data_IF_641570804221
#
_entry.id   IF_641570804221
#
_cell.length_a   1.000
_cell.length_b   1.000
_cell.length_c   1.000
_cell.angle_alpha   90.00
_cell.angle_beta   90.00
_cell.angle_gamma   90.00
#
_symmetry.space_group_name_H-M   'P 1'
#
loop_
_entity.id
_entity.type
_entity.pdbx_description
1 polymer ?
#
# COMPACT_ATOMS: atom_id res chain seq x y z
N UNK A 1 41.74 44.79 13.80
CA UNK A 1 41.48 44.51 12.38
C UNK A 1 39.82 44.73 12.16
N UNK A 2 39.42 44.18 12.99
CA UNK A 2 37.64 44.37 12.92
C UNK A 2 37.07 45.01 13.50
N UNK A 3 37.62 45.68 14.94
CA UNK A 3 37.25 46.40 15.50
C UNK A 3 37.28 47.80 14.75
N UNK A 4 38.55 48.33 13.58
CA UNK A 4 39.15 49.58 13.13
C UNK A 4 37.67 49.31 12.20
N UNK A 5 38.08 48.89 11.21
CA UNK A 5 36.31 48.26 9.97
C UNK A 5 35.09 48.17 10.34
N UNK A 6 34.68 48.20 11.58
CA UNK A 6 33.38 48.10 12.08
C UNK A 6 33.17 49.75 12.69
N UNK A 7 33.97 49.91 13.27
CA UNK A 7 33.97 51.67 13.63
C UNK A 7 34.23 52.66 12.82
N UNK A 8 34.80 52.51 11.49
CA UNK A 8 35.37 53.53 10.81
C UNK A 8 34.29 53.66 9.28
N UNK A 9 33.93 51.94 9.12
CA UNK A 9 34.05 51.51 7.85
C UNK A 9 32.22 51.53 8.03
N UNK A 10 32.28 51.00 9.41
CA UNK A 10 30.23 50.67 8.97
C UNK A 10 30.01 48.92 8.62
N UNK A 11 31.26 47.49 8.33
CA UNK A 11 31.21 46.83 7.24
C UNK A 11 30.19 46.34 7.55
N UNK A 12 29.65 46.03 9.08
CA UNK A 12 28.78 44.75 9.60
C UNK A 12 27.39 45.45 8.45
N UNK A 13 27.26 46.61 8.48
CA UNK A 13 25.71 47.21 7.95
C UNK A 13 25.85 47.35 6.27
N UNK A 14 27.04 47.51 5.88
CA UNK A 14 27.14 46.90 4.52
C UNK A 14 27.13 45.64 4.23
N UNK A 15 27.66 45.03 5.22
CA UNK A 15 27.07 43.51 4.86
C UNK A 15 25.58 42.94 5.04
N UNK A 16 25.03 43.53 5.79
CA UNK A 16 23.45 43.22 6.56
C UNK A 16 22.56 43.67 4.80
N UNK A 17 22.86 45.16 4.33
CA UNK A 17 22.68 45.95 3.22
C UNK A 17 22.62 44.61 1.86
N UNK A 18 23.52 44.53 1.98
CA UNK A 18 24.12 43.33 0.72
C UNK A 18 23.25 42.25 0.88
N UNK A 19 23.16 41.46 1.92
CA UNK A 19 22.59 40.59 2.66
C UNK A 19 20.64 40.63 2.29
N UNK A 20 20.37 41.76 2.67
CA UNK A 20 19.11 42.39 2.53
C UNK A 20 18.52 42.87 0.77
N UNK A 21 20.03 43.10 0.08
CA UNK A 21 19.38 43.26 -1.27
C UNK A 21 19.40 42.27 -1.95
N UNK A 22 20.23 41.26 -1.86
CA UNK A 22 20.59 39.74 -2.37
C UNK A 22 18.86 39.02 -2.13
N UNK A 23 18.71 39.32 -0.69
CA UNK A 23 17.39 38.48 -0.24
C UNK A 23 16.05 39.25 -1.34
N UNK A 24 15.96 40.60 -1.25
CA UNK A 24 14.98 40.95 -2.35
C UNK A 24 15.03 40.80 -3.97
N UNK A 25 16.51 40.43 -4.29
CA UNK A 25 16.46 40.58 -5.90
C UNK A 25 16.16 38.44 -6.35
N UNK A 26 16.21 37.94 -4.90
CA UNK A 26 15.81 35.85 -5.17
C UNK A 26 15.10 35.69 -4.21
N UNK A 27 14.51 35.88 -2.86
CA UNK A 27 13.40 35.88 -2.59
C UNK A 27 12.23 34.83 -3.35
N UNK A 28 12.28 35.35 -4.55
CA UNK A 28 10.91 34.66 -5.52
C UNK A 28 11.66 33.26 -5.79
N UNK A 29 12.79 32.97 -5.82
CA UNK A 29 13.53 31.83 -6.78
C UNK A 29 14.01 30.96 -5.12
N UNK A 30 14.28 31.55 -4.07
CA UNK A 30 14.56 30.29 -3.00
C UNK A 30 13.61 29.39 -2.83
N UNK A 31 12.05 29.30 -3.28
CA UNK A 31 11.12 27.89 -2.91
C UNK A 31 11.90 27.36 -3.91
N UNK A 32 11.69 27.50 -5.14
CA UNK A 32 12.55 26.78 -6.15
C UNK A 32 13.66 25.92 -6.00
N UNK A 33 14.83 26.72 -5.23
CA UNK A 33 16.38 25.86 -4.92
C UNK A 33 16.09 24.94 -4.05
N UNK A 34 14.76 25.38 -3.08
CA UNK A 34 14.43 24.85 -1.61
C UNK A 34 13.67 23.17 -2.12
N UNK A 35 12.89 23.47 -3.19
CA UNK A 35 12.26 22.25 -4.02
C UNK A 35 13.51 21.76 -4.83
N UNK A 36 14.28 21.74 -5.58
CA UNK A 36 14.91 21.19 -6.39
C UNK A 36 15.91 20.41 -5.60
N UNK A 37 16.30 20.61 -4.38
CA UNK A 37 17.85 20.85 -3.06
C UNK A 37 16.38 19.37 -2.59
N UNK A 38 15.73 19.69 -2.28
CA UNK A 38 14.66 18.30 -1.96
C UNK A 38 14.07 17.26 -2.83
N UNK A 39 13.93 17.55 -3.91
CA UNK A 39 13.54 16.05 -4.73
C UNK A 39 15.19 15.60 -5.00
N UNK A 40 16.56 16.58 -5.15
CA UNK A 40 17.64 15.62 -4.97
C UNK A 40 18.09 15.20 -3.78
N UNK A 41 17.81 15.43 -2.55
CA UNK A 41 18.07 14.40 -1.56
C UNK A 41 16.80 13.36 -1.89
N UNK A 42 15.55 13.43 -2.12
CA UNK A 42 14.87 12.05 -1.96
C UNK A 42 15.01 11.47 -2.93
N UNK A 43 15.46 11.62 -4.70
CA UNK A 43 16.23 10.73 -5.53
C UNK A 43 17.43 10.20 -4.89
N UNK A 44 17.99 10.67 -4.13
CA UNK A 44 19.42 10.45 -3.71
C UNK A 44 18.94 8.89 -2.84
N UNK A 45 17.96 9.27 -1.60
CA UNK A 45 17.79 8.20 -0.97
C UNK A 45 16.91 7.05 -1.12
N UNK A 46 16.39 6.95 -2.62
CA UNK A 46 15.51 6.15 -3.38
C UNK A 46 16.97 5.45 -4.02
N UNK A 47 17.75 5.90 -4.97
CA UNK A 47 18.92 5.38 -5.13
C UNK A 47 19.59 5.07 -3.89
N UNK A 48 20.03 5.12 -2.68
CA UNK A 48 20.80 4.60 -1.90
C UNK A 48 19.75 3.15 -1.35
N UNK A 49 18.35 3.13 -1.33
CA UNK A 49 17.33 2.21 -1.21
C UNK A 49 17.92 1.16 -1.80
N UNK A 50 18.08 1.47 -3.56
CA UNK A 50 18.05 0.31 -4.43
C UNK A 50 19.62 0.12 -4.71
N UNK A 51 20.65 0.50 -3.98
CA UNK A 51 21.67 0.17 -3.96
C UNK A 51 21.81 -1.06 -2.61
N UNK A 52 21.70 -0.51 -1.66
CA UNK A 52 21.25 -1.24 -0.55
C UNK A 52 20.87 -2.92 -0.93
N UNK A 53 19.62 -2.96 -2.04
CA UNK A 53 18.93 -4.44 -2.01
C UNK A 53 18.81 -4.66 -3.70
N UNK A 54 20.46 -5.29 -3.72
CA UNK A 54 20.81 -5.76 -4.95
C UNK A 54 20.14 -6.58 -5.08
N UNK A 55 19.16 -7.79 -4.63
CA UNK A 55 18.44 -8.65 -4.90
C UNK A 55 16.53 -8.71 -5.38
N UNK A 56 16.89 -7.25 -5.22
CA UNK A 56 15.48 -6.82 -5.89
C UNK A 56 14.97 -6.13 -7.10
N UNK A 57 14.00 -6.09 -7.78
CA UNK A 57 13.61 -5.84 -9.22
C UNK A 57 12.56 -4.85 -9.26
N UNK A 58 13.47 -3.75 -10.23
CA UNK A 58 12.76 -3.12 -10.75
C UNK A 58 11.01 -3.43 -11.77
N UNK A 59 9.76 -2.99 -10.71
CA UNK A 59 8.60 -3.35 -11.93
C UNK A 59 8.96 -2.56 -13.38
N UNK A 60 7.78 -3.78 -13.55
CA UNK A 60 7.36 -3.08 -14.94
C UNK A 60 6.37 -2.66 -15.21
N UNK A 61 5.97 -1.52 -15.82
CA UNK A 61 4.56 -0.47 -15.95
C UNK A 61 4.10 -1.35 -17.06
N UNK A 62 2.70 -2.12 -16.40
CA UNK A 62 1.85 -2.76 -17.22
C UNK A 62 0.84 -1.47 -18.19
N UNK A 63 1.25 -1.91 -19.82
CA UNK A 63 0.46 -1.26 -19.99
C UNK A 63 -1.61 -1.49 -20.62
N UNK A 64 -2.12 -2.23 -19.90
CA UNK A 64 -3.08 -2.47 -19.53
C UNK A 64 -4.04 -2.80 -18.52
N UNK A 65 -5.04 -1.60 -18.01
CA UNK A 65 -5.88 -1.44 -17.14
C UNK A 65 -6.64 -2.71 -16.50
N UNK A 66 -6.63 -3.43 -15.63
CA UNK A 66 -5.67 -3.33 -14.18
C UNK A 66 -5.10 -4.65 -14.32
N UNK A 67 -3.30 -4.40 -14.20
CA UNK A 67 -2.89 -5.47 -13.82
C UNK A 67 -1.55 -5.63 -12.69
N UNK A 68 -2.21 -6.68 -11.81
CA UNK A 68 -0.81 -6.95 -10.77
C UNK A 68 -0.25 -8.31 -10.51
N UNK A 69 0.81 -8.37 -11.16
CA UNK A 69 1.39 -10.25 -11.07
C UNK A 69 3.13 -9.97 -10.59
N UNK A 70 2.79 -10.76 -9.61
CA UNK A 70 4.48 -10.43 -9.33
C UNK A 70 5.18 -12.31 -8.85
N UNK A 71 6.22 -12.45 -8.72
CA UNK A 71 6.55 -13.77 -8.72
C UNK A 71 7.37 -13.37 -7.21
N UNK A 72 7.42 -14.30 -6.33
CA UNK A 72 8.19 -15.03 -5.09
C UNK A 72 7.94 -13.17 -4.31
N UNK A 73 6.84 -12.78 -4.12
CA UNK A 73 7.04 -11.12 -3.25
C UNK A 73 7.61 -11.82 -1.85
N UNK A 74 8.47 -10.46 -1.39
CA UNK A 74 8.72 -10.77 -0.01
C UNK A 74 7.99 -9.32 0.50
N UNK A 75 8.43 -9.07 1.92
CA UNK A 75 8.19 -8.05 2.76
C UNK A 75 9.73 -7.65 3.09
N UNK A 76 10.14 -6.17 2.72
CA UNK A 76 11.06 -5.53 2.95
C UNK A 76 11.39 -5.51 3.88
N UNK A 77 10.60 -5.08 4.76
CA UNK A 77 10.86 -5.20 6.48
C UNK A 77 10.71 -6.53 7.11
N UNK A 78 10.92 -7.77 6.65
CA UNK A 78 11.02 -8.90 6.99
C UNK A 78 12.51 -9.21 7.14
N UNK A 79 13.25 -10.11 8.07
CA UNK A 79 14.88 -10.62 7.70
C UNK A 79 14.18 -11.45 6.43
N UNK A 80 15.39 -11.53 5.43
CA UNK A 80 15.29 -12.68 4.30
C UNK A 80 15.40 -14.18 4.76
N UNK A 81 15.64 -14.48 5.97
CA UNK A 81 15.58 -16.00 6.31
C UNK A 81 14.83 -16.28 6.78
N UNK A 82 13.81 -15.81 7.06
CA UNK A 82 12.21 -15.91 8.17
C UNK A 82 11.27 -15.27 6.67
N UNK A 83 11.31 -15.05 5.77
CA UNK A 83 10.38 -14.14 4.55
C UNK A 83 10.33 -15.21 3.61
N UNK A 84 9.15 -15.42 4.62
CA UNK A 84 8.77 -16.91 2.97
C UNK A 84 7.67 -15.92 2.11
N UNK A 85 7.97 -16.53 0.46
CA UNK A 85 7.97 -15.57 -0.09
C UNK A 85 6.41 -16.12 -0.79
N UNK A 86 5.61 -15.38 -1.46
CA UNK A 86 4.64 -16.17 -2.38
C UNK A 86 3.99 -14.83 -3.56
N UNK A 87 3.27 -15.54 -4.75
CA UNK A 87 3.12 -14.86 -5.86
C UNK A 87 1.92 -13.82 -6.06
N UNK A 88 1.33 -13.02 -6.44
CA UNK A 88 0.34 -12.52 -6.87
C UNK A 88 -0.39 -12.53 -8.51
N UNK A 89 -1.29 -13.27 -8.71
CA UNK A 89 -1.67 -13.30 -10.19
C UNK A 89 -2.98 -12.29 -10.15
N UNK A 90 -3.10 -10.87 -10.77
CA UNK A 90 -4.14 -10.39 -11.40
C UNK A 90 -3.79 -9.46 -12.71
N UNK A 91 -4.48 -10.21 -13.59
CA UNK A 91 -4.69 -10.29 -14.91
C UNK A 91 -5.53 -9.07 -15.22
N UNK A 92 -6.83 -9.63 -15.10
CA UNK A 92 -8.17 -9.18 -15.49
C UNK A 92 -8.56 -8.05 -14.53
N UNK A 93 -9.44 -7.37 -15.12
CA UNK A 93 -10.43 -6.48 -13.64
C UNK A 93 -11.71 -6.62 -15.11
N UNK A 94 -13.17 -6.57 -13.85
CA UNK A 94 -12.44 -6.61 -12.42
C UNK A 94 -12.54 -8.43 -11.81
N UNK A 95 -11.30 -7.59 -10.71
CA UNK A 95 -10.92 -9.13 -10.38
C UNK A 95 -10.26 -9.04 -8.76
N UNK A 96 -10.98 -10.30 -8.00
CA UNK A 96 -11.24 -10.25 -6.67
C UNK A 96 -9.84 -11.43 -6.14
N UNK A 97 -8.86 -11.14 -5.07
CA UNK A 97 -8.72 -12.47 -4.59
C UNK A 97 -9.71 -12.64 -2.83
N UNK A 98 -9.50 -13.49 -2.99
CA UNK A 98 -10.66 -13.89 -1.27
C UNK A 98 -9.37 -14.69 -0.85
N UNK A 99 -8.82 -13.87 0.39
CA UNK A 99 -8.13 -15.26 1.29
C UNK A 99 -8.63 -15.35 2.08
N UNK A 100 -8.69 -16.68 2.47
CA UNK A 100 -9.15 -17.36 3.69
C UNK A 100 -7.64 -17.90 4.84
N UNK A 101 -8.53 -18.49 5.58
CA UNK A 101 -6.88 -18.82 6.72
C UNK A 101 -7.39 -18.54 8.31
N UNK A 102 -6.76 -19.23 8.97
CA UNK A 102 -6.91 -19.26 10.80
C UNK A 102 -6.55 -17.64 11.08
N UNK A 103 -6.32 -16.86 11.99
CA UNK A 103 -5.33 -16.12 12.99
C UNK A 103 -3.93 -16.26 12.72
N UNK A 104 -2.92 -15.76 12.73
CA UNK A 104 -1.61 -15.69 12.25
C UNK A 104 -1.19 -16.08 11.37
N UNK A 105 -1.81 -16.70 10.56
CA UNK A 105 -1.48 -18.07 9.35
C UNK A 105 -0.97 -16.90 8.06
N UNK A 106 -0.66 -15.67 8.57
CA UNK A 106 -0.23 -14.89 7.71
C UNK A 106 -0.63 -13.68 6.65
N UNK A 107 -1.93 -14.18 6.28
CA UNK A 107 -3.03 -12.90 5.84
C UNK A 107 -2.37 -11.87 5.93
N UNK A 108 -2.66 -10.90 7.24
CA UNK A 108 -2.53 -9.81 7.17
C UNK A 108 -1.01 -9.38 6.69
N UNK A 109 0.37 -10.52 6.59
CA UNK A 109 1.47 -9.76 6.28
C UNK A 109 1.62 -10.18 5.17
N UNK A 110 0.85 -11.15 4.19
CA UNK A 110 0.72 -10.90 2.50
C UNK A 110 -0.40 -10.08 2.36
N UNK A 111 -1.10 -9.29 2.55
CA UNK A 111 -1.83 -7.99 1.99
C UNK A 111 -1.11 -6.55 2.07
N UNK A 112 -0.07 -6.70 3.24
CA UNK A 112 0.85 -5.63 3.68
C UNK A 112 2.28 -5.96 2.58
N UNK A 113 2.21 -7.00 2.63
CA UNK A 113 3.94 -7.26 1.17
C UNK A 113 3.12 -6.95 0.17
N UNK A 114 1.77 -7.18 0.08
CA UNK A 114 1.44 -6.88 -1.56
C UNK A 114 1.15 -5.37 -1.94
N UNK A 115 0.52 -4.63 -0.69
CA UNK A 115 0.42 -2.89 -0.58
C UNK A 115 2.18 -2.46 -0.77
N UNK A 116 2.95 -2.69 -0.07
CA UNK A 116 4.29 -1.60 -0.04
C UNK A 116 5.00 -2.18 -0.96
N UNK A 117 5.29 -3.50 -1.90
CA UNK A 117 6.05 -3.27 -2.53
C UNK A 117 5.22 -2.80 -4.00
N UNK A 118 3.88 -2.98 -3.97
CA UNK A 118 3.41 -1.79 -4.65
C UNK A 118 3.22 -0.43 -4.81
N UNK A 119 3.13 -0.25 -3.90
CA UNK A 119 3.74 1.77 -3.56
C UNK A 119 5.14 1.42 -3.83
N UNK A 120 6.15 1.21 -3.23
CA UNK A 120 7.17 0.90 -3.85
C UNK A 120 7.43 1.10 -5.35
N UNK A 121 6.80 0.45 -6.09
CA UNK A 121 6.16 0.44 -7.38
C UNK A 121 6.27 1.36 -7.87
N UNK A 122 5.03 2.01 -7.25
CA UNK A 122 4.15 3.34 -7.77
C UNK A 122 5.52 4.55 -8.02
N UNK A 123 6.50 4.19 -6.53
CA UNK A 123 7.71 5.29 -6.23
C UNK A 123 8.71 5.26 -7.29
N UNK A 124 8.81 4.10 -8.36
CA UNK A 124 9.51 3.91 -8.92
C UNK A 124 11.04 3.39 -8.22
N UNK A 125 10.80 2.79 -7.39
CA UNK A 125 12.45 1.78 -6.96
C UNK A 125 11.82 0.60 -6.95
N UNK A 126 13.15 -0.27 -6.69
CA UNK A 126 13.52 -2.03 -7.36
C UNK A 126 12.66 -2.16 -5.63
N UNK A 127 11.62 -3.23 -6.36
CA UNK A 127 10.86 -4.21 -5.02
C UNK A 127 11.10 -5.51 -4.66
N UNK A 128 10.48 -5.80 -3.85
CA UNK A 128 11.12 -7.45 -3.01
C UNK A 128 10.61 -8.60 -3.77
N UNK A 129 10.88 -8.50 -4.99
CA UNK A 129 9.93 -9.81 -5.83
C UNK A 129 10.65 -9.92 -6.81
N UNK A 130 11.04 -11.25 -7.59
CA UNK A 130 11.99 -11.75 -8.61
C UNK A 130 11.71 -10.93 -9.91
N UNK A 131 9.95 -10.63 -9.78
CA UNK A 131 9.38 -10.37 -11.23
C UNK A 131 8.44 -9.46 -10.73
N UNK A 132 8.47 -8.21 -11.39
CA UNK A 132 6.80 -7.55 -10.82
C UNK A 132 6.30 -6.63 -12.09
N UNK A 133 4.79 -6.87 -12.44
CA UNK A 133 4.34 -6.12 -13.69
C UNK A 133 3.23 -5.56 -12.94
N UNK A 134 2.88 -4.26 -13.38
CA UNK A 134 1.67 -3.70 -11.83
C UNK A 134 1.23 -2.63 -13.23
N UNK A 135 0.23 -2.16 -12.80
CA UNK A 135 -0.26 -0.62 -13.38
C UNK A 135 -0.76 0.10 -12.11
N UNK A 136 -0.76 1.36 -12.32
CA UNK A 136 0.15 2.36 -10.99
C UNK A 136 -1.48 3.15 -11.47
N UNK A 137 -2.95 2.64 -10.49
CA UNK A 137 -4.05 2.74 -9.67
C UNK A 137 -3.47 3.40 -8.19
N UNK A 138 -4.78 3.73 -7.71
CA UNK A 138 -4.47 4.07 -6.17
C UNK A 138 -4.95 3.39 -5.79
N UNK A 139 -4.12 3.29 -4.54
CA UNK A 139 -4.13 2.12 -3.32
C UNK A 139 -4.96 2.50 -2.46
N UNK A 140 -5.94 1.70 -2.06
CA UNK A 140 -6.67 2.18 -0.83
C UNK A 140 -7.21 0.86 -0.19
N UNK A 141 -6.54 1.03 1.40
CA UNK A 141 -6.42 -0.04 2.18
C UNK A 141 -7.12 0.05 3.39
N UNK A 142 -7.93 -0.95 3.44
CA UNK A 142 -8.42 -1.39 4.82
C UNK A 142 -7.74 -2.48 6.17
N UNK A 143 -6.52 -1.82 6.16
CA UNK A 143 -5.47 -2.96 6.39
C UNK A 143 -4.96 -2.46 8.34
N UNK A 144 -6.29 -2.52 8.96
CA UNK A 144 -6.62 -2.11 10.27
C UNK A 144 -5.86 -0.51 10.70
N UNK A 145 -6.95 0.29 11.19
CA UNK A 145 -6.70 1.50 12.06
C UNK A 145 -6.28 0.98 13.51
N UNK A 146 -4.93 0.90 13.77
CA UNK A 146 -4.79 2.01 15.12
C UNK A 146 -5.65 2.85 15.70
N UNK A 147 -6.15 2.69 17.08
CA UNK A 147 -7.15 3.30 17.81
C UNK A 147 -6.60 4.94 17.51
N UNK A 148 -7.44 5.65 17.00
CA UNK A 148 -7.57 7.21 17.52
C UNK A 148 -8.89 7.14 18.84
N UNK A 149 -8.45 6.99 19.93
CA UNK A 149 -8.98 7.65 21.44
C UNK A 149 -9.98 9.10 21.06
N UNK A 150 -9.03 9.57 19.93
CA UNK A 150 -9.69 10.91 19.89
C UNK A 150 -10.88 11.76 18.91
N UNK A 151 -11.37 10.22 18.44
CA UNK A 151 -12.00 10.61 17.43
C UNK A 151 -13.41 9.37 18.01
N UNK A 152 -14.46 10.45 18.44
CA UNK A 152 -15.43 10.18 19.20
C UNK A 152 -16.67 9.42 18.46
N UNK A 153 -16.19 8.68 17.43
CA UNK A 153 -16.56 7.77 16.23
C UNK A 153 -16.43 6.15 16.73
N UNK A 154 -17.90 5.50 16.36
CA UNK A 154 -17.40 3.83 16.57
C UNK A 154 -16.73 3.54 15.60
N UNK A 155 -16.16 2.36 15.51
CA UNK A 155 -15.11 1.88 15.12
C UNK A 155 -15.68 1.09 13.48
N UNK A 156 -16.94 0.34 13.49
CA UNK A 156 -18.12 -0.10 12.88
C UNK A 156 -18.12 1.43 11.97
N UNK A 157 -18.45 2.59 12.49
CA UNK A 157 -18.70 4.10 11.24
C UNK A 157 -17.75 4.06 10.78
N UNK A 158 -16.52 4.73 11.27
CA UNK A 158 -15.22 4.76 10.32
C UNK A 158 -14.83 3.32 9.47
N UNK A 159 -15.27 2.44 9.61
CA UNK A 159 -15.24 1.79 8.62
C UNK A 159 -16.08 1.72 7.30
N UNK A 160 -17.33 2.18 7.65
CA UNK A 160 -18.45 2.68 6.62
C UNK A 160 -18.03 3.54 5.94
N UNK A 161 -17.88 4.40 6.49
CA UNK A 161 -16.63 5.99 5.42
C UNK A 161 -15.86 5.50 4.68
N UNK A 162 -15.01 4.48 5.11
CA UNK A 162 -14.01 4.08 4.42
C UNK A 162 -14.54 3.28 3.13
N UNK A 163 -15.33 2.57 3.20
CA UNK A 163 -16.22 1.88 2.47
C UNK A 163 -17.06 2.32 1.28
N UNK A 164 -17.60 3.66 2.26
CA UNK A 164 -18.30 4.55 1.11
C UNK A 164 -17.38 5.24 -0.31
N UNK A 165 -16.52 5.69 1.28
CA UNK A 165 -15.36 6.69 0.20
C UNK A 165 -14.82 5.39 -0.88
N UNK A 166 -14.44 4.54 -0.94
CA UNK A 166 -14.05 3.28 -2.06
C UNK A 166 -14.87 3.11 -3.21
N UNK A 167 -16.69 3.59 -2.79
CA UNK A 167 -17.50 3.22 -3.74
C UNK A 167 -17.90 4.39 -4.29
N UNK A 168 -17.80 5.74 -3.43
CA UNK A 168 -17.91 7.22 -4.19
C UNK A 168 -16.76 7.36 -5.28
N UNK A 169 -15.19 7.00 -4.74
CA UNK A 169 -14.20 7.18 -5.93
C UNK A 169 -14.57 6.11 -7.06
N UNK A 170 -14.83 5.14 -7.10
CA UNK A 170 -14.96 4.19 -7.99
C UNK A 170 -16.41 4.95 -8.97
N UNK A 171 -17.57 5.62 -8.61
CA UNK A 171 -18.63 5.96 -9.36
C UNK A 171 -17.86 7.47 -10.08
N UNK A 172 -17.23 7.60 -9.01
CA UNK A 172 -16.48 9.55 -9.86
C UNK A 172 -15.62 8.82 -10.95
N UNK A 173 -15.33 7.14 -11.48
CA UNK A 173 -14.16 7.34 -12.44
C UNK A 173 -13.46 6.81 -12.20
N UNK A 174 -12.64 7.39 -10.59
CA UNK A 174 -10.83 6.41 -10.65
C UNK A 174 -10.81 4.61 -10.23
N UNK A 175 -9.92 4.45 -11.25
CA UNK A 175 -9.11 3.57 -10.82
C UNK A 175 -8.74 2.91 -9.46
N UNK A 176 -9.12 1.98 -8.78
CA UNK A 176 -8.51 2.00 -7.59
C UNK A 176 -7.77 0.41 -6.83
N UNK A 177 -6.54 -0.14 -6.56
CA UNK A 177 -6.43 -1.00 -6.19
C UNK A 177 -7.23 -1.59 -4.80
N UNK A 178 -7.80 -2.04 -4.29
CA UNK A 178 -8.62 -2.10 -3.22
C UNK A 178 -8.08 -3.21 -2.39
N UNK A 179 -7.25 -3.27 -1.13
CA UNK A 179 -6.94 -4.15 0.04
C UNK A 179 -7.71 -4.27 1.05
N UNK A 180 -8.39 -5.36 1.27
CA UNK A 180 -9.29 -5.10 2.70
C UNK A 180 -8.96 -5.74 3.52
N UNK A 181 -8.96 -6.21 5.04
CA UNK A 181 -8.55 -7.41 6.03
C UNK A 181 -9.85 -7.08 6.85
N UNK A 182 -10.59 -8.21 6.50
CA UNK A 182 -11.65 -8.79 7.11
C UNK A 182 -12.97 -7.08 7.72
N UNK A 183 -13.67 -7.16 6.57
CA UNK A 183 -14.61 -6.18 6.36
C UNK A 183 -15.72 -5.89 7.40
N UNK A 184 -16.35 -4.93 8.20
CA UNK A 184 -17.35 -4.86 8.92
C UNK A 184 -17.20 -5.65 10.29
N UNK A 185 -16.44 -5.68 10.56
CA UNK A 185 -15.84 -5.65 12.00
C UNK A 185 -16.76 -5.35 12.48
N UNK A 186 -17.50 -5.82 14.26
CA UNK A 186 -18.41 -5.35 15.47
C UNK A 186 -20.36 -5.54 14.70
N UNK A 187 -20.73 -6.51 13.59
CA UNK A 187 -21.97 -6.09 14.09
C UNK A 187 -21.99 -7.66 13.85
N UNK A 188 -23.55 -8.09 14.06
CA UNK A 188 -23.45 -9.33 14.25
C UNK A 188 -22.88 -10.42 12.62
N UNK A 189 -23.07 -11.38 13.04
CA UNK A 189 -22.19 -12.62 12.13
C UNK A 189 -23.22 -12.20 10.63
N UNK A 190 -24.56 -12.76 10.82
CA UNK A 190 -25.47 -12.71 9.40
C UNK A 190 -25.64 -11.53 8.83
N UNK A 191 -25.43 -10.47 9.39
CA UNK A 191 -25.31 -8.98 8.90
C UNK A 191 -23.70 -8.34 8.49
N UNK A 192 -22.92 -9.13 8.73
CA UNK A 192 -21.18 -9.06 8.54
C UNK A 192 -21.38 -9.48 7.22
N UNK A 193 -21.95 -10.93 7.30
CA UNK A 193 -21.85 -11.77 5.72
C UNK A 193 -22.70 -11.25 4.72
N UNK A 194 -23.91 -10.93 5.02
CA UNK A 194 -24.40 -10.47 4.03
C UNK A 194 -24.03 -8.76 3.47
N UNK A 195 -23.88 -7.89 4.31
CA UNK A 195 -23.02 -6.54 3.59
C UNK A 195 -21.59 -6.95 2.75
N UNK A 196 -21.11 -7.86 3.50
CA UNK A 196 -19.58 -8.09 2.68
C UNK A 196 -20.03 -8.73 1.45
N UNK A 197 -21.19 -9.82 1.26
CA UNK A 197 -21.32 -10.06 0.00
C UNK A 197 -21.69 -8.82 -0.87
N UNK A 198 -22.92 -8.28 -0.74
CA UNK A 198 -23.15 -7.02 -0.92
C UNK A 198 -21.87 -6.06 -1.64
N UNK A 199 -21.29 -5.83 -0.87
CA UNK A 199 -19.98 -4.85 -1.14
C UNK A 199 -19.71 -5.92 -2.18
N UNK A 200 -18.79 -6.42 -2.10
CA UNK A 200 -18.48 -7.43 -2.86
C UNK A 200 -18.83 -7.31 -4.51
N UNK A 201 -19.86 -7.91 -4.69
CA UNK A 201 -20.74 -8.16 -5.61
C UNK A 201 -20.66 -6.33 -6.49
N UNK A 202 -21.08 -5.13 -5.41
CA UNK A 202 -21.08 -3.68 -6.18
C UNK A 202 -19.59 -3.51 -6.69
N UNK A 203 -18.80 -3.91 -5.74
CA UNK A 203 -16.81 -3.54 -6.57
C UNK A 203 -16.89 -4.50 -7.84
N UNK A 204 -17.04 -5.49 -7.88
CA UNK A 204 -17.19 -6.24 -9.07
C UNK A 204 -17.97 -5.48 -10.27
N UNK A 205 -18.91 -5.08 -10.23
CA UNK A 205 -20.42 -4.33 -11.13
C UNK A 205 -19.43 -3.30 -10.93
N UNK A 206 -18.73 -2.31 -10.22
CA UNK A 206 -18.08 -1.33 -10.16
C UNK A 206 -16.48 -1.38 -10.93
N UNK A 207 -16.44 -2.37 -11.65
CA UNK A 207 -14.71 -2.76 -12.40
C UNK A 207 -13.59 -2.70 -11.50
N UNK A 208 -14.14 -2.92 -10.32
CA UNK A 208 -12.65 -2.70 -9.49
C UNK A 208 -11.43 -3.92 -9.17
N UNK A 209 -10.10 -3.51 -9.07
CA UNK A 209 -9.43 -5.15 -8.30
C UNK A 209 -9.12 -4.84 -7.14
N UNK A 210 -9.15 -6.31 -6.69
CA UNK A 210 -8.83 -6.05 -5.08
C UNK A 210 -8.54 -6.94 -4.33
N UNK A 211 -8.04 -7.03 -3.23
CA UNK A 211 -7.69 -8.44 -2.36
C UNK A 211 -8.88 -8.31 -1.23
N UNK A 212 -9.19 -9.07 -0.74
CA UNK A 212 -10.43 -9.53 1.03
C UNK A 212 -9.32 -10.42 1.61
N UNK A 213 -8.88 -10.37 2.52
CA UNK A 213 -8.69 -11.00 3.83
C UNK A 213 -10.00 -11.03 4.29
N UNK A 214 -10.67 -12.61 5.25
CA UNK A 214 -11.47 -13.30 5.49
C UNK A 214 -11.36 -14.39 6.08
N UNK A 215 -11.77 -14.23 7.92
CA UNK A 215 -12.37 -15.88 8.55
C UNK A 215 -13.67 -16.10 7.76
N UNK A 216 -14.78 -15.72 6.72
CA UNK A 216 -15.77 -15.98 6.81
C UNK A 216 -15.53 -17.05 5.80
N UNK A 217 -15.78 -18.28 5.95
CA UNK A 217 -15.52 -19.20 4.66
C UNK A 217 -16.75 -18.79 3.59
N UNK A 218 -17.98 -18.67 3.95
CA UNK A 218 -18.98 -18.37 3.22
C UNK A 218 -18.74 -17.43 2.12
N UNK A 219 -17.61 -16.71 1.92
CA UNK A 219 -17.43 -15.25 1.14
C UNK A 219 -16.80 -16.20 0.28
N UNK A 220 -16.20 -17.26 0.14
CA UNK A 220 -15.58 -17.88 -1.39
C UNK A 220 -16.63 -18.50 -1.73
N UNK A 221 -17.77 -18.57 -1.22
CA UNK A 221 -18.71 -19.09 -2.42
C UNK A 221 -19.49 -18.34 -3.34
N UNK A 222 -18.85 -16.70 -3.32
CA UNK A 222 -18.80 -15.90 -4.43
C UNK A 222 -17.64 -16.72 -5.20
N UNK A 223 -16.74 -17.12 -5.61
CA UNK A 223 -15.84 -17.83 -6.94
C UNK A 223 -16.89 -18.55 -7.18
N UNK A 224 -17.98 -19.76 -6.76
CA UNK A 224 -18.65 -20.10 -7.85
C UNK A 224 -19.98 -19.42 -8.42
N UNK A 225 -20.04 -18.06 -8.27
CA UNK A 225 -21.10 -17.22 -8.37
C UNK A 225 -20.00 -16.30 -9.94
N UNK A 226 -18.89 -15.88 -9.65
CA UNK A 226 -17.99 -14.77 -10.24
C UNK A 226 -17.05 -15.86 -10.55
N UNK A 227 -16.91 -17.12 -11.21
CA UNK A 227 -15.53 -17.76 -11.34
C UNK A 227 -14.35 -16.88 -12.32
N UNK A 228 -15.03 -16.19 -13.09
CA UNK A 228 -14.29 -15.53 -13.81
C UNK A 228 -13.73 -13.97 -13.22
N UNK A 229 -14.22 -13.52 -12.41
CA UNK A 229 -14.04 -12.38 -11.68
C UNK A 229 -13.17 -12.66 -9.82
N UNK A 230 -13.32 -13.59 -9.27
CA UNK A 230 -12.93 -14.34 -7.85
C UNK A 230 -12.05 -15.65 -7.77
N UNK A 231 -11.09 -15.16 -7.30
CA UNK A 231 -10.62 -16.56 -6.91
C UNK A 231 -10.42 -16.31 -5.34
N UNK A 232 -10.08 -17.61 -5.01
CA UNK A 232 -10.24 -18.02 -3.75
C UNK A 232 -8.77 -18.41 -3.40
N UNK A 233 -7.95 -17.99 -2.09
CA UNK A 233 -6.53 -18.47 -2.07
C UNK A 233 -6.83 -18.74 -0.09
N UNK A 234 -5.81 -19.61 0.86
CA UNK A 234 -5.93 -19.80 1.59
C UNK A 234 -4.73 -19.76 2.32
N UNK A 235 -4.33 -19.44 3.32
CA UNK A 235 -3.18 -20.00 4.31
C UNK A 235 -3.56 -20.95 5.45
N UNK A 236 -3.10 -22.48 5.02
CA UNK A 236 -2.91 -23.49 5.99
C UNK A 236 -2.46 -23.45 7.33
N UNK A 237 -2.81 -24.12 8.00
CA UNK A 237 -2.46 -24.37 9.24
C UNK A 237 -2.05 -26.52 10.05
N UNK A 238 -0.64 -26.72 9.82
CA UNK A 238 -0.25 -28.17 10.02
C UNK A 238 -0.37 -28.43 11.69
N UNK A 239 -0.83 -29.35 11.75
CA UNK A 239 -0.61 -29.95 13.07
C UNK A 239 0.33 -30.97 13.35
N UNK A 240 1.44 -30.90 13.71
CA UNK A 240 2.17 -31.70 13.59
C UNK A 240 2.70 -32.22 14.91
N UNK A 241 2.72 -33.19 15.85
CA UNK A 241 2.99 -33.53 16.88
C UNK A 241 2.42 -32.63 17.97
N UNK A 242 0.66 -32.57 18.17
CA UNK A 242 0.25 -31.42 18.78
C UNK A 242 0.78 -30.07 18.99
N UNK A 243 1.80 -29.71 17.96
CA UNK A 243 2.31 -27.82 17.63
C UNK A 243 1.53 -27.78 16.77
N UNK A 244 1.17 -26.39 16.81
CA UNK A 244 0.53 -25.64 15.04
C UNK A 244 1.30 -25.17 14.90
N UNK A 245 1.92 -25.43 13.36
CA UNK A 245 2.65 -24.62 12.19
C UNK A 245 2.23 -24.40 11.50
N UNK A 246 2.99 -23.03 10.38
CA UNK A 246 2.11 -22.25 9.73
C UNK A 246 3.38 -22.55 8.59
N UNK A 247 2.73 -23.01 7.25
CA UNK A 247 3.98 -23.06 6.65
C UNK A 247 4.08 -21.56 5.57
N UNK A 248 3.35 -20.44 6.02
CA UNK A 248 2.95 -19.28 5.47
C UNK A 248 3.26 -19.00 4.05
N UNK A 249 2.82 -20.13 3.19
CA UNK A 249 2.98 -20.06 1.77
C UNK A 249 0.91 -20.02 1.66
N UNK A 250 0.74 -19.27 0.67
CA UNK A 250 -0.40 -19.27 0.14
C UNK A 250 -0.71 -20.49 -0.96
N UNK A 251 -1.65 -20.66 -0.67
CA UNK A 251 -2.64 -21.83 -1.80
C UNK A 251 -3.72 -21.73 -2.09
N UNK A 252 -3.88 -22.18 -3.36
CA UNK A 252 -5.18 -22.49 -3.99
C UNK A 252 -6.53 -22.80 -3.43
N UNK A 253 -8.04 -22.08 -2.95
CA UNK A 253 -8.64 -23.04 -2.42
C UNK A 253 -9.12 -22.19 -1.32
N UNK A 254 -9.86 -22.65 -0.98
CA UNK A 254 -11.13 -22.16 0.76
C UNK A 254 -9.79 -23.08 2.08
#
# INVERSE_FOLDING_TARGET
VAFILNGLFFRELHQIMKIEAWKENYASDLPRWLEAVGETDALCSLATYAYNHPGYTYPQIATTSFRMCAEAMGHPLMHREKCVRNDIIMQQRPFFLIITGANMAGKSTYLRTTAVNYLLACMGVPVCADKMEFYPAKLVTGLRTSDSLNDNESYFFAELKRLKFIVDELRAGEELFVILDEILKGTNSTDKQKGSFALIKQLITLQTNGIIATHDLQLGTLADTFPENIQNFCFEAEINNNELTFSYQLKKGI
#
